data_IF_434452890737
#
_entry.id   IF_434452890737
#
_cell.length_a   1.000
_cell.length_b   1.000
_cell.length_c   1.000
_cell.angle_alpha   90.00
_cell.angle_beta   90.00
_cell.angle_gamma   90.00
#
_symmetry.space_group_name_H-M   'P 1'
#
loop_
_entity.id
_entity.type
_entity.pdbx_description
1 polymer ?
#
# COMPACT_ATOMS: atom_id res chain seq x y z
N UNK A 1 3.77 -5.20 13.83
CA UNK A 1 3.09 -5.80 12.62
C UNK A 1 4.18 -5.65 11.60
N UNK A 2 4.64 -6.68 11.32
CA UNK A 2 5.70 -6.52 9.97
C UNK A 2 4.81 -6.64 8.63
N UNK A 3 5.57 -6.88 7.21
CA UNK A 3 5.05 -6.57 5.91
C UNK A 3 4.84 -7.26 5.33
N UNK A 4 5.20 -8.98 5.82
CA UNK A 4 4.20 -10.18 5.73
C UNK A 4 3.04 -10.19 6.47
N UNK A 5 2.66 -9.53 7.62
CA UNK A 5 1.48 -9.85 8.12
C UNK A 5 0.76 -8.81 7.31
N UNK A 6 0.94 -7.63 7.10
CA UNK A 6 0.16 -6.36 6.54
C UNK A 6 -0.51 -6.96 5.32
N UNK A 7 0.57 -7.38 4.59
CA UNK A 7 0.35 -8.08 3.20
C UNK A 7 -0.84 -9.22 3.57
N UNK A 8 -0.37 -10.38 4.50
CA UNK A 8 -1.33 -11.11 4.55
C UNK A 8 -3.16 -10.70 4.93
N UNK A 9 -3.14 -9.67 5.51
CA UNK A 9 -4.25 -9.08 6.13
C UNK A 9 -5.06 -8.20 4.86
N UNK A 10 -4.04 -7.68 4.01
CA UNK A 10 -4.66 -6.86 2.82
C UNK A 10 -5.04 -8.45 2.18
N UNK A 11 -4.25 -9.19 1.56
CA UNK A 11 -5.00 -10.07 0.97
C UNK A 11 -6.32 -10.73 1.15
N UNK A 12 -6.37 -10.69 2.33
CA UNK A 12 -8.19 -11.45 2.96
C UNK A 12 -9.26 -10.11 2.76
N UNK A 13 -8.74 -8.94 3.06
CA UNK A 13 -9.51 -7.82 2.70
C UNK A 13 -9.92 -7.49 1.56
N UNK A 14 -8.52 -7.66 0.55
CA UNK A 14 -9.41 -7.52 -0.88
C UNK A 14 -9.47 -8.56 -1.85
N UNK A 15 -10.11 -9.74 -0.53
CA UNK A 15 -9.88 -11.57 -1.27
C UNK A 15 -9.00 -11.66 -2.88
N UNK A 16 -7.99 -11.37 -2.52
CA UNK A 16 -6.89 -11.63 -3.65
C UNK A 16 -5.68 -12.61 -2.75
N UNK A 17 -5.15 -13.35 -3.70
CA UNK A 17 -3.98 -13.73 -3.20
C UNK A 17 -2.87 -13.41 -2.45
N UNK A 18 -1.65 -13.80 -1.77
CA UNK A 18 -0.31 -13.33 -1.16
C UNK A 18 0.28 -12.27 -2.05
N UNK A 19 0.32 -13.35 -3.49
CA UNK A 19 1.58 -12.60 -4.70
C UNK A 19 0.30 -11.32 -4.66
N UNK A 20 -0.56 -11.03 -5.07
CA UNK A 20 -1.42 -10.13 -5.93
C UNK A 20 -1.46 -9.31 -4.83
N UNK A 21 -2.04 -9.44 -3.41
CA UNK A 21 -1.24 -8.13 -2.67
C UNK A 21 -0.57 -7.73 -2.17
N UNK A 22 0.76 -7.89 -2.33
CA UNK A 22 2.02 -7.52 -2.28
C UNK A 22 2.13 -6.89 -3.38
N UNK A 23 1.63 -7.12 -4.56
CA UNK A 23 2.02 -6.40 -5.43
C UNK A 23 1.08 -4.93 -4.99
N UNK A 24 0.03 -4.70 -4.73
CA UNK A 24 -1.31 -4.18 -4.47
C UNK A 24 -0.67 -3.01 -3.18
N UNK A 25 0.01 -3.98 -2.85
CA UNK A 25 1.07 -3.04 -1.43
C UNK A 25 1.97 -2.61 -1.97
N UNK A 26 2.80 -3.07 -3.01
CA UNK A 26 4.24 -2.31 -3.26
C UNK A 26 3.39 -1.14 -4.84
N UNK A 27 2.56 -1.19 -4.88
CA UNK A 27 2.00 -0.13 -6.51
C UNK A 27 2.12 1.04 -5.03
N UNK A 28 1.29 0.60 -3.99
CA UNK A 28 0.00 2.15 -3.33
C UNK A 28 1.29 2.28 -2.86
N UNK A 29 2.14 2.10 -2.34
CA UNK A 29 3.70 2.56 -1.24
C UNK A 29 4.48 3.41 -2.39
N UNK A 30 4.71 2.58 -3.45
CA UNK A 30 5.49 3.32 -4.97
C UNK A 30 5.00 4.55 -5.22
N UNK A 31 3.10 4.44 -5.40
CA UNK A 31 2.57 5.73 -6.04
C UNK A 31 2.85 6.61 -4.50
N UNK A 32 2.76 6.42 -3.56
CA UNK A 32 2.90 7.24 -2.16
C UNK A 32 3.94 8.00 -2.18
N UNK A 33 4.98 7.76 -2.57
CA UNK A 33 6.75 7.45 -2.33
C UNK A 33 7.08 8.64 -3.82
N UNK A 34 6.15 8.15 -5.12
CA UNK A 34 6.13 9.47 -6.17
C UNK A 34 5.75 10.68 -5.77
N UNK A 35 4.42 10.30 -5.02
CA UNK A 35 3.30 11.82 -5.07
C UNK A 35 4.09 12.78 -4.07
N UNK A 36 4.82 12.09 -2.47
CA UNK A 36 5.81 12.96 -1.77
C UNK A 36 7.03 13.32 -2.70
N UNK A 37 7.85 12.70 -3.29
CA UNK A 37 8.69 13.30 -4.35
C UNK A 37 8.40 14.38 -5.23
N UNK A 38 7.16 14.77 -6.07
CA UNK A 38 6.57 15.38 -6.93
C UNK A 38 5.73 16.67 -6.27
N UNK A 39 5.06 16.48 -5.16
CA UNK A 39 4.54 16.91 -4.64
C UNK A 39 4.33 17.36 -3.14
N UNK A 40 5.19 18.50 -2.22
CA UNK A 40 5.12 18.71 -1.06
C UNK A 40 3.83 18.10 -0.23
N UNK A 41 2.57 18.45 -0.67
CA UNK A 41 1.47 18.44 0.03
C UNK A 41 0.53 17.52 -0.60
N UNK A 42 1.03 16.28 -0.13
CA UNK A 42 0.32 15.04 -0.23
C UNK A 42 -0.71 15.23 0.86
N UNK A 43 -2.06 15.43 0.73
CA UNK A 43 -2.82 15.25 1.38
C UNK A 43 -3.96 14.01 1.58
N UNK A 44 -3.78 13.55 2.23
CA UNK A 44 -4.99 12.02 2.27
C UNK A 44 -5.51 12.28 3.50
N UNK A 45 -6.64 12.05 3.05
CA UNK A 45 -8.04 12.43 4.32
C UNK A 45 -8.03 11.56 5.50
N UNK A 46 -7.63 11.69 6.51
CA UNK A 46 -7.31 10.82 7.60
C UNK A 46 -6.35 10.24 8.07
N UNK A 47 -5.32 10.97 7.16
CA UNK A 47 -4.19 10.74 7.64
C UNK A 47 -3.31 11.79 8.25
#
# INVERSE_FOLDING_TARGET
MNKKQLVAKLAGSLNQSKADAERTFDTITNTILDALKGDDSVKIAGF
#
